data_IF_127938067191
#
_entry.id   IF_127938067191
#
_cell.length_a   1.000
_cell.length_b   1.000
_cell.length_c   1.000
_cell.angle_alpha   90.00
_cell.angle_beta   90.00
_cell.angle_gamma   90.00
#
_symmetry.space_group_name_H-M   'P 1'
#
loop_
_entity.id
_entity.type
_entity.pdbx_description
1 polymer ?
#
# COMPACT_ATOMS: atom_id res chain seq x y z
N UNK A 1 23.07 26.50 -72.11
CA UNK A 1 21.83 26.87 -72.77
C UNK A 1 20.61 26.84 -71.30
N UNK A 2 20.03 27.65 -71.40
CA UNK A 2 18.70 27.59 -70.11
C UNK A 2 17.48 26.80 -70.49
N UNK A 3 16.56 26.72 -69.97
CA UNK A 3 16.09 26.86 -68.47
C UNK A 3 15.49 25.59 -67.26
N UNK A 4 15.21 26.36 -66.06
CA UNK A 4 14.33 25.70 -65.28
C UNK A 4 12.65 25.65 -65.98
N UNK A 5 11.93 24.12 -64.88
CA UNK A 5 10.92 25.21 -63.94
C UNK A 5 10.97 24.88 -62.90
N UNK A 6 10.84 25.41 -61.85
CA UNK A 6 10.09 25.54 -60.84
C UNK A 6 8.92 24.75 -59.91
N UNK A 7 8.67 23.59 -58.99
CA UNK A 7 7.67 23.10 -58.88
C UNK A 7 7.46 23.26 -57.27
N UNK A 8 6.96 24.27 -56.42
CA UNK A 8 6.51 24.76 -55.52
C UNK A 8 5.31 23.85 -55.01
N UNK A 9 5.97 23.11 -54.11
CA UNK A 9 4.72 22.28 -53.30
C UNK A 9 4.37 23.41 -52.07
N UNK A 10 3.14 23.69 -52.10
CA UNK A 10 2.57 24.78 -50.83
C UNK A 10 2.18 24.19 -49.32
N UNK A 11 2.99 24.53 -48.15
CA UNK A 11 2.19 24.44 -46.93
C UNK A 11 0.67 24.52 -47.00
N UNK A 12 0.16 23.90 -47.00
CA UNK A 12 -1.00 24.12 -46.90
C UNK A 12 -1.54 24.34 -45.17
N UNK A 13 -1.89 25.23 -44.83
CA UNK A 13 -2.47 26.03 -43.39
C UNK A 13 -3.96 25.37 -42.99
N UNK A 14 -4.18 24.49 -42.13
CA UNK A 14 -5.33 24.21 -41.81
C UNK A 14 -6.03 25.14 -41.17
N UNK A 15 -6.67 25.98 -41.67
CA UNK A 15 -7.29 27.04 -40.57
C UNK A 15 -8.78 26.14 -39.96
N UNK A 16 -8.52 26.00 -39.19
CA UNK A 16 -9.81 25.55 -37.83
C UNK A 16 -10.39 26.47 -37.28
N UNK A 17 -11.80 26.95 -38.27
CA UNK A 17 -12.60 27.56 -37.77
C UNK A 17 -14.40 26.76 -37.91
N UNK A 18 -14.31 26.21 -36.60
CA UNK A 18 -15.39 25.63 -36.57
C UNK A 18 -16.26 25.90 -35.03
N UNK A 19 -16.67 26.98 -34.63
CA UNK A 19 -17.31 27.59 -33.41
C UNK A 19 -18.58 26.72 -33.79
N UNK A 20 -19.52 25.87 -32.97
CA UNK A 20 -20.96 25.75 -32.67
C UNK A 20 -21.10 25.74 -31.46
N UNK A 21 -22.45 26.46 -31.10
CA UNK A 21 -22.88 26.61 -29.69
C UNK A 21 -24.09 25.63 -29.17
N UNK A 22 -23.79 24.72 -28.17
CA UNK A 22 -24.52 23.88 -27.42
C UNK A 22 -26.18 23.63 -28.27
N UNK A 23 -26.39 22.53 -28.05
CA UNK A 23 -27.77 21.89 -27.73
C UNK A 23 -27.76 20.58 -26.03
N UNK A 24 -27.94 20.65 -25.25
CA UNK A 24 -28.50 19.81 -24.78
C UNK A 24 -29.09 18.56 -24.65
N UNK A 25 -28.60 17.03 -24.97
CA UNK A 25 -29.25 15.90 -24.68
C UNK A 25 -28.75 14.84 -23.46
N UNK A 26 -29.55 14.65 -22.44
CA UNK A 26 -28.84 13.88 -21.27
C UNK A 26 -29.24 12.69 -21.68
N UNK A 27 -27.88 12.36 -22.06
CA UNK A 27 -28.07 10.70 -21.64
C UNK A 27 -26.91 10.05 -20.75
N UNK A 28 -27.37 9.06 -20.00
CA UNK A 28 -26.24 9.13 -18.67
C UNK A 28 -25.00 8.52 -18.77
N UNK A 29 -24.34 9.48 -18.09
CA UNK A 29 -22.49 8.56 -18.35
C UNK A 29 -22.15 8.88 -16.65
N UNK A 30 -22.19 8.65 -15.62
CA UNK A 30 -21.27 8.17 -14.30
C UNK A 30 -19.75 8.75 -14.36
N UNK A 31 -19.73 9.83 -14.03
CA UNK A 31 -18.78 10.84 -13.97
C UNK A 31 -18.13 10.83 -12.27
N UNK A 32 -19.13 10.58 -11.27
CA UNK A 32 -19.16 10.59 -9.90
C UNK A 32 -18.24 9.51 -9.35
N UNK A 33 -17.58 8.45 -9.89
CA UNK A 33 -16.97 7.03 -9.63
C UNK A 33 -15.67 7.63 -8.77
N UNK A 34 -14.58 7.98 -9.84
CA UNK A 34 -13.15 9.06 -9.75
C UNK A 34 -13.24 10.00 -8.11
N UNK A 35 -14.03 10.75 -8.18
CA UNK A 35 -14.21 11.99 -7.52
C UNK A 35 -14.25 11.27 -6.18
N UNK A 36 -15.35 10.57 -6.04
CA UNK A 36 -15.87 9.75 -4.79
C UNK A 36 -14.67 8.95 -3.78
N UNK A 37 -13.92 7.95 -5.01
CA UNK A 37 -12.75 7.19 -4.12
C UNK A 37 -12.12 7.92 -3.82
N UNK A 38 -11.15 8.97 -4.52
CA UNK A 38 -10.00 10.20 -3.91
C UNK A 38 -10.30 10.27 -2.78
N UNK A 39 -11.83 11.11 -2.27
CA UNK A 39 -12.33 11.18 -1.27
C UNK A 39 -12.15 10.33 -0.14
N UNK A 40 -12.64 9.10 -0.26
CA UNK A 40 -12.54 8.08 0.28
C UNK A 40 -11.17 7.83 0.89
N UNK A 41 -10.35 7.74 0.13
CA UNK A 41 -8.66 7.43 0.75
C UNK A 41 -8.64 8.29 1.31
N UNK A 42 -8.94 9.83 1.56
CA UNK A 42 -7.72 11.02 1.90
C UNK A 42 -8.89 10.99 3.84
N UNK A 43 -9.96 10.76 3.54
CA UNK A 43 -11.40 10.50 4.50
C UNK A 43 -10.42 9.16 5.71
N UNK A 44 -10.06 8.52 5.01
CA UNK A 44 -9.83 7.43 5.61
C UNK A 44 -8.41 7.79 6.44
N UNK A 45 -7.56 8.31 5.85
CA UNK A 45 -6.16 8.80 6.04
C UNK A 45 -6.02 9.53 7.31
N UNK A 46 -6.90 10.95 6.74
CA UNK A 46 -7.20 12.06 8.18
C UNK A 46 -8.03 11.02 9.20
N UNK A 47 -8.98 10.13 9.02
CA UNK A 47 -9.56 9.39 10.13
C UNK A 47 -8.67 7.92 10.87
N UNK A 48 -7.71 8.00 10.54
CA UNK A 48 -6.90 6.76 10.99
C UNK A 48 -5.99 7.62 12.24
N UNK A 49 -6.59 7.54 13.48
CA UNK A 49 -5.92 7.16 14.71
C UNK A 49 -4.89 6.50 14.93
N UNK A 50 -3.72 6.57 14.55
CA UNK A 50 -2.53 5.89 14.91
C UNK A 50 -2.13 6.33 16.63
N UNK A 51 -3.28 5.72 17.23
CA UNK A 51 -2.62 5.52 18.84
C UNK A 51 -1.63 4.76 19.35
N UNK A 52 -0.18 5.48 19.36
CA UNK A 52 0.41 5.02 20.44
C UNK A 52 1.88 6.79 20.29
N UNK A 53 2.40 6.37 21.65
CA UNK A 53 2.94 7.87 22.40
C UNK A 53 3.84 8.21 21.97
N UNK A 54 4.41 7.71 20.92
CA UNK A 54 5.99 8.60 20.27
C UNK A 54 5.63 8.69 18.98
N UNK A 55 6.04 10.06 18.20
CA UNK A 55 6.36 10.57 17.63
C UNK A 55 6.61 9.78 16.18
N UNK A 56 5.24 9.32 16.05
CA UNK A 56 5.11 8.40 14.31
C UNK A 56 5.48 9.82 13.19
N UNK A 57 6.73 9.50 12.04
CA UNK A 57 6.31 10.26 10.70
C UNK A 57 4.80 10.33 10.56
N UNK A 58 4.55 11.27 9.55
CA UNK A 58 3.53 12.04 9.03
C UNK A 58 2.33 10.47 8.58
N UNK A 59 1.83 10.65 9.86
CA UNK A 59 1.45 9.75 9.28
C UNK A 59 -0.52 9.18 8.02
N UNK A 60 -0.56 10.56 8.12
CA UNK A 60 -1.56 11.07 6.97
C UNK A 60 -0.55 10.39 5.50
N UNK A 61 0.09 11.53 5.52
CA UNK A 61 1.33 11.73 4.52
C UNK A 61 1.64 9.94 4.27
N UNK A 62 1.92 9.09 4.96
CA UNK A 62 2.21 7.97 5.19
C UNK A 62 1.29 6.87 4.34
N UNK A 63 0.31 7.23 4.71
CA UNK A 63 -1.45 5.99 4.55
C UNK A 63 -1.49 6.66 3.08
N UNK A 64 -1.46 8.49 2.79
CA UNK A 64 -2.10 8.88 1.28
C UNK A 64 -1.03 7.96 0.41
N UNK A 65 0.55 8.37 0.34
CA UNK A 65 1.31 7.50 -0.44
C UNK A 65 0.81 6.03 -0.34
N UNK A 66 1.27 5.64 0.82
CA UNK A 66 0.84 3.89 0.78
C UNK A 66 -0.72 3.34 -0.09
N UNK A 67 -1.23 3.95 0.13
CA UNK A 67 -3.08 3.56 -0.57
C UNK A 67 -2.87 4.00 -2.51
N UNK A 68 -2.37 5.29 -2.25
CA UNK A 68 -2.43 5.81 -3.97
C UNK A 68 -0.73 4.89 -4.75
N UNK A 69 0.05 4.43 -4.10
CA UNK A 69 0.38 3.99 -4.99
C UNK A 69 -0.23 2.09 -5.48
N UNK A 70 -1.33 1.99 -5.21
CA UNK A 70 -2.29 0.87 -5.90
C UNK A 70 -3.89 1.72 -5.72
N UNK A 71 -3.31 1.63 -7.17
CA UNK A 71 -5.04 1.83 -8.50
C UNK A 71 -6.05 1.62 -7.55
N UNK A 72 -6.27 0.08 -7.20
CA UNK A 72 -7.26 -0.32 -6.58
C UNK A 72 -7.78 0.27 -5.38
N UNK A 73 -7.00 1.59 -4.86
CA UNK A 73 -7.43 2.53 -3.52
C UNK A 73 -8.24 3.41 -4.50
N UNK A 74 -8.17 3.89 -5.65
CA UNK A 74 -9.04 4.54 -6.45
C UNK A 74 -10.09 4.43 -7.04
N UNK A 75 -10.51 2.69 -6.35
CA UNK A 75 -11.61 1.97 -7.24
C UNK A 75 -12.55 1.54 -6.08
N UNK A 76 -11.86 1.70 -4.27
CA UNK A 76 -12.82 0.98 -3.09
C UNK A 76 -14.01 1.70 -3.31
N UNK A 77 -14.62 1.15 -3.19
CA UNK A 77 -16.58 1.90 -3.00
C UNK A 77 -16.68 1.87 -1.39
N UNK A 78 -15.39 1.02 -0.26
CA UNK A 78 -16.08 1.80 0.92
C UNK A 78 -14.78 1.08 1.50
N UNK A 79 -14.59 1.36 2.92
CA UNK A 79 -13.59 0.89 3.85
C UNK A 79 -13.20 -0.40 3.76
N UNK A 80 -13.84 -1.60 3.46
CA UNK A 80 -13.51 -2.91 3.40
C UNK A 80 -13.09 -2.80 2.39
N UNK A 81 -13.50 -2.51 1.09
CA UNK A 81 -12.46 -2.25 0.01
C UNK A 81 -11.10 -1.79 0.09
N UNK A 82 -10.61 -0.76 0.62
CA UNK A 82 -9.74 -0.23 1.39
C UNK A 82 -8.92 -0.97 2.05
N UNK A 83 -9.62 -1.79 2.95
CA UNK A 83 -8.68 -2.78 4.25
C UNK A 83 -8.23 -3.78 2.90
N UNK A 84 -8.97 -4.67 2.14
CA UNK A 84 -8.37 -5.53 1.63
C UNK A 84 -7.11 -4.86 0.49
N UNK A 85 -7.22 -3.88 -0.14
CA UNK A 85 -6.21 -3.42 -0.92
C UNK A 85 -5.28 -2.78 0.11
N UNK A 86 -4.88 -2.58 1.69
CA UNK A 86 -3.85 -2.07 2.28
C UNK A 86 -3.14 -3.65 3.05
N UNK A 87 -4.18 -4.35 3.23
CA UNK A 87 -3.24 -5.69 3.99
C UNK A 87 -2.33 -6.41 2.29
N UNK A 88 -3.32 -6.54 1.55
CA UNK A 88 -2.47 -6.90 0.19
C UNK A 88 -1.03 -6.47 -0.26
N UNK A 89 -1.16 -4.75 0.07
CA UNK A 89 -0.02 -4.18 -0.07
C UNK A 89 1.28 -4.84 1.18
N UNK A 90 0.58 -4.74 2.06
CA UNK A 90 1.04 -5.29 3.30
C UNK A 90 2.28 -6.88 2.95
N UNK A 91 1.15 -7.60 2.72
CA UNK A 91 1.57 -8.80 1.81
C UNK A 91 2.44 -8.73 1.24
N UNK A 92 2.37 -8.27 0.14
CA UNK A 92 3.32 -8.28 -0.71
C UNK A 92 5.12 -7.54 -0.39
N UNK A 93 4.91 -6.06 0.57
CA UNK A 93 6.25 -5.95 1.39
C UNK A 93 6.63 -6.71 2.47
N UNK A 94 6.22 -7.64 3.38
CA UNK A 94 6.24 -8.68 4.11
C UNK A 94 7.03 -10.09 3.09
N UNK A 95 6.26 -9.96 2.30
CA UNK A 95 7.06 -11.30 1.04
C UNK A 95 8.47 -11.41 0.62
N UNK A 96 8.56 -9.33 0.21
CA UNK A 96 9.54 -9.50 -0.70
C UNK A 96 10.93 -9.09 0.44
N UNK A 97 10.40 -8.46 1.97
CA UNK A 97 11.37 -8.29 2.77
C UNK A 97 11.89 -10.04 3.24
N UNK A 98 10.56 -10.93 3.49
CA UNK A 98 11.30 -12.41 3.25
C UNK A 98 11.92 -12.68 2.80
N UNK A 99 11.88 -12.43 1.92
CA UNK A 99 12.86 -12.92 0.16
C UNK A 99 14.22 -12.75 0.20
N UNK A 100 14.13 -11.16 0.65
CA UNK A 100 15.82 -10.77 0.96
C UNK A 100 16.34 -11.40 2.27
N UNK A 101 15.66 -11.52 3.30
CA UNK A 101 16.65 -12.27 4.57
C UNK A 101 16.62 -13.90 3.87
N UNK A 102 16.03 -14.64 3.16
CA UNK A 102 16.33 -16.06 2.48
C UNK A 102 17.57 -15.66 1.73
N UNK A 103 17.80 -14.48 0.97
CA UNK A 103 18.69 -14.56 0.26
C UNK A 103 20.16 -14.30 1.01
N UNK A 104 20.05 -13.15 2.25
CA UNK A 104 21.06 -12.97 2.81
C UNK A 104 20.99 -14.22 3.39
N UNK A 105 20.87 -14.90 4.43
CA UNK A 105 20.83 -16.38 4.77
C UNK A 105 21.73 -16.97 4.07
N UNK A 106 21.81 -17.31 2.77
CA UNK A 106 22.71 -18.17 1.52
C UNK A 106 23.61 -17.97 1.56
N UNK A 107 24.28 -15.91 1.86
CA UNK A 107 25.66 -15.88 1.80
C UNK A 107 25.90 -15.76 3.21
N UNK A 108 25.56 -15.36 4.42
CA UNK A 108 26.18 -15.40 5.36
C UNK A 108 26.90 -16.64 6.25
N UNK A 109 27.92 -15.96 6.79
CA UNK A 109 29.15 -16.81 7.53
C UNK A 109 27.81 -17.63 8.41
N UNK A 110 28.39 -19.35 8.24
CA UNK A 110 27.49 -20.44 9.13
C UNK A 110 27.83 -19.88 10.65
N UNK A 111 26.99 -20.15 11.32
CA UNK A 111 27.75 -20.24 13.25
C UNK A 111 27.24 -18.72 13.59
N UNK A 112 27.23 -17.63 12.70
CA UNK A 112 27.20 -16.41 13.21
C UNK A 112 26.17 -15.91 14.00
N UNK A 113 26.13 -15.06 14.51
CA UNK A 113 25.54 -14.04 15.83
C UNK A 113 24.30 -13.54 14.48
N UNK A 114 24.52 -12.73 13.43
CA UNK A 114 23.68 -12.60 12.42
C UNK A 114 22.92 -13.54 11.40
N UNK A 115 23.78 -14.86 11.63
CA UNK A 115 23.05 -15.88 10.77
C UNK A 115 21.84 -16.11 11.63
N UNK A 116 21.87 -16.27 12.84
CA UNK A 116 20.60 -16.57 14.01
C UNK A 116 19.33 -15.74 13.89
N UNK A 117 19.81 -14.34 13.76
CA UNK A 117 19.21 -12.94 13.30
C UNK A 117 18.20 -13.47 12.71
N UNK A 118 19.03 -13.50 11.89
CA UNK A 118 18.23 -13.25 10.25
C UNK A 118 17.01 -14.69 10.71
N UNK A 119 17.93 -15.53 10.70
CA UNK A 119 16.97 -16.88 10.94
C UNK A 119 15.44 -16.86 11.79
N UNK A 120 15.95 -15.86 12.59
CA UNK A 120 14.37 -15.76 13.55
C UNK A 120 13.51 -14.30 12.89
N UNK A 121 14.70 -13.22 12.26
CA UNK A 121 13.49 -12.62 11.24
C UNK A 121 12.43 -13.68 10.14
N UNK A 122 13.57 -14.42 9.70
CA UNK A 122 12.88 -15.42 8.91
C UNK A 122 11.33 -16.07 9.58
N UNK A 123 11.10 -16.56 10.71
CA UNK A 123 10.14 -17.31 11.18
C UNK A 123 8.99 -16.12 11.84
N UNK A 124 9.79 -14.86 11.95
CA UNK A 124 8.52 -14.00 12.27
C UNK A 124 7.81 -13.24 10.95
N UNK A 125 8.30 -13.02 9.58
CA UNK A 125 7.82 -12.71 8.44
C UNK A 125 6.97 -14.08 8.39
N UNK A 126 7.10 -15.20 8.08
CA UNK A 126 6.48 -16.61 7.51
C UNK A 126 5.20 -16.37 8.69
N UNK A 127 5.62 -16.10 10.31
CA UNK A 127 4.16 -15.63 11.47
C UNK A 127 3.26 -14.75 11.10
N UNK A 128 3.69 -13.29 10.13
CA UNK A 128 3.07 -12.02 10.00
C UNK A 128 2.70 -12.60 8.64
N UNK A 129 3.04 -13.12 7.62
CA UNK A 129 2.49 -13.82 6.47
C UNK A 129 0.81 -14.70 6.73
N UNK A 130 1.07 -15.64 7.74
CA UNK A 130 -0.07 -16.26 8.28
C UNK A 130 -1.31 -15.54 8.72
N UNK A 131 -0.59 -14.67 9.86
CA UNK A 131 -1.49 -13.84 10.51
C UNK A 131 -2.76 -12.65 9.35
N UNK A 132 -1.70 -12.32 8.59
CA UNK A 132 -1.82 -11.50 7.62
C UNK A 132 -3.30 -12.50 6.35
N UNK A 133 -3.04 -13.60 6.24
CA UNK A 133 -4.16 -14.64 5.51
C UNK A 133 -5.22 -14.84 6.60
N UNK A 134 -5.04 -14.66 8.26
CA UNK A 134 -6.01 -14.71 8.54
C UNK A 134 -7.09 -13.84 8.67
N UNK A 135 -6.42 -12.46 8.75
CA UNK A 135 -6.85 -11.18 8.78
C UNK A 135 -7.75 -10.65 7.82
N UNK A 136 -7.29 -11.35 6.20
CA UNK A 136 -7.82 -11.55 5.04
C UNK A 136 -8.99 -11.78 4.83
N UNK A 137 -8.95 -13.54 5.27
CA UNK A 137 -9.94 -14.01 5.51
C UNK A 137 -11.33 -13.49 6.08
N UNK A 138 -10.87 -12.94 7.38
CA UNK A 138 -11.95 -12.58 8.27
C UNK A 138 -12.81 -11.07 7.23
N UNK A 139 -11.60 -10.09 6.63
CA UNK A 139 -12.18 -9.09 6.15
C UNK A 139 -13.07 -9.51 4.68
N UNK A 140 -13.20 -10.89 4.30
CA UNK A 140 -13.87 -11.44 2.73
C UNK A 140 -15.13 -11.74 3.66
N UNK A 141 -15.16 -12.53 4.62
CA UNK A 141 -15.54 -13.26 5.38
C UNK A 141 -16.67 -12.70 6.08
N UNK A 142 -16.96 -11.31 6.01
CA UNK A 142 -17.71 -10.52 7.03
C UNK A 142 -19.46 -10.39 6.48
N UNK A 143 -20.46 -10.69 6.61
CA UNK A 143 -21.59 -11.03 6.48
C UNK A 143 -22.58 -9.74 7.35
N UNK A 144 -22.14 -8.58 8.05
CA UNK A 144 -22.40 -7.45 8.76
C UNK A 144 -23.54 -7.68 10.02
N UNK A 145 -23.39 -8.72 10.24
CA UNK A 145 -24.23 -8.82 11.92
C UNK A 145 -23.32 -8.57 12.95
N UNK A 146 -21.56 -8.73 12.90
CA UNK A 146 -20.91 -8.77 14.30
C UNK A 146 -20.12 -8.04 14.09
N UNK A 147 -20.61 -6.83 13.26
CA UNK A 147 -19.11 -5.86 13.21
C UNK A 147 -18.13 -4.89 14.47
N UNK A 148 -18.83 -5.35 15.92
CA UNK A 148 -17.46 -4.86 16.83
C UNK A 148 -16.70 -5.73 17.80
N UNK A 149 -17.18 -7.16 17.35
CA UNK A 149 -16.23 -8.24 17.78
C UNK A 149 -15.34 -8.73 16.72
N UNK A 150 -15.82 -8.25 15.26
CA UNK A 150 -14.83 -8.45 14.39
C UNK A 150 -14.15 -7.20 14.65
N UNK A 151 -14.29 -6.06 14.39
CA UNK A 151 -13.57 -4.84 14.79
C UNK A 151 -12.37 -5.11 15.73
N UNK A 152 -12.87 -6.22 16.61
CA UNK A 152 -11.68 -6.36 17.92
C UNK A 152 -10.67 -7.49 17.37
N UNK A 153 -11.07 -8.22 16.92
CA UNK A 153 -10.74 -9.59 16.03
C UNK A 153 -9.36 -8.94 15.39
N UNK A 154 -9.91 -8.43 14.53
CA UNK A 154 -9.24 -7.63 13.36
C UNK A 154 -7.89 -6.72 13.67
N UNK A 155 -8.05 -6.04 14.63
CA UNK A 155 -6.91 -5.39 15.56
C UNK A 155 -6.02 -5.99 16.28
N UNK A 156 -7.13 -7.46 16.54
CA UNK A 156 -5.69 -8.34 17.46
C UNK A 156 -4.89 -8.92 16.62
N UNK A 157 -5.11 -9.43 15.22
CA UNK A 157 -4.59 -10.11 14.42
C UNK A 157 -3.28 -8.67 13.88
N UNK A 158 -3.41 -8.34 13.58
CA UNK A 158 -2.52 -7.06 13.13
C UNK A 158 -1.60 -6.65 14.36
N UNK A 159 -2.23 -6.45 15.74
CA UNK A 159 -1.18 -6.54 17.19
C UNK A 159 -0.13 -7.23 16.61
N UNK A 160 -0.86 -8.55 16.76
CA UNK A 160 0.37 -9.93 16.37
C UNK A 160 0.85 -9.66 15.69
N UNK A 161 0.73 -9.19 14.25
CA UNK A 161 1.61 -8.88 12.99
C UNK A 161 2.78 -8.01 13.29
N UNK A 162 2.32 -6.75 14.28
CA UNK A 162 3.34 -5.70 14.55
C UNK A 162 4.15 -6.26 15.55
N UNK A 163 4.05 -7.26 16.69
CA UNK A 163 4.66 -7.85 17.90
C UNK A 163 5.77 -8.83 16.86
N UNK A 164 5.65 -9.05 15.96
CA UNK A 164 6.98 -9.90 15.32
C UNK A 164 7.41 -8.81 14.12
N UNK A 165 7.16 -8.04 13.60
CA UNK A 165 8.08 -7.24 12.90
C UNK A 165 9.13 -6.46 14.54
N UNK A 166 8.23 -6.26 15.30
CA UNK A 166 9.08 -5.32 16.34
C UNK A 166 10.03 -6.51 16.76
N UNK A 167 9.81 -7.60 17.60
CA UNK A 167 10.91 -8.84 17.49
C UNK A 167 12.11 -8.78 16.85
N UNK A 168 11.78 -9.17 15.48
CA UNK A 168 12.75 -9.16 14.30
C UNK A 168 13.21 -7.70 14.25
N UNK A 169 13.05 -6.17 14.45
CA UNK A 169 13.47 -5.59 14.23
C UNK A 169 14.35 -4.97 15.78
N UNK A 170 14.13 -5.99 17.10
CA UNK A 170 14.85 -5.54 18.22
C UNK A 170 16.37 -5.78 18.15
N UNK A 171 16.29 -7.22 17.42
CA UNK A 171 17.30 -8.13 16.85
C UNK A 171 18.52 -7.66 16.48
N UNK A 172 18.22 -7.05 15.34
CA UNK A 172 18.60 -6.14 14.27
C UNK A 172 19.88 -4.88 14.46
N UNK A 173 19.24 -4.14 16.36
CA UNK A 173 20.09 -3.12 16.72
C UNK A 173 21.35 -3.25 15.90
N UNK A 174 22.32 -2.57 16.14
CA UNK A 174 23.90 -2.53 16.40
C UNK A 174 24.15 -3.43 15.53
N UNK A 175 23.43 -4.10 14.39
CA UNK A 175 24.11 -4.90 13.47
C UNK A 175 24.18 -4.34 11.70
N UNK A 176 25.45 -3.99 11.69
CA UNK A 176 25.59 -3.04 10.42
C UNK A 176 25.61 -4.45 9.40
N UNK A 177 25.78 -5.31 9.03
CA UNK A 177 25.58 -6.36 8.07
C UNK A 177 23.89 -6.50 7.49
N UNK A 178 23.42 -5.91 7.88
CA UNK A 178 21.69 -6.24 8.29
C UNK A 178 21.13 -5.11 8.37
N UNK A 179 21.46 -4.04 8.36
CA UNK A 179 21.07 -2.76 8.38
C UNK A 179 20.01 -2.07 7.93
N UNK A 180 20.11 -2.51 6.53
CA UNK A 180 18.97 -2.06 5.36
C UNK A 180 17.58 -2.68 6.28
N UNK A 181 17.98 -3.89 6.54
CA UNK A 181 16.54 -4.75 7.28
C UNK A 181 16.10 -3.81 7.95
N UNK A 182 16.52 -2.88 8.96
CA UNK A 182 16.07 -1.83 10.03
C UNK A 182 14.84 -1.12 9.50
N UNK A 183 15.18 -0.11 8.69
CA UNK A 183 14.50 0.28 7.55
C UNK A 183 13.02 -0.44 6.88
N UNK A 184 12.91 -1.37 6.36
CA UNK A 184 11.65 -2.35 5.91
C UNK A 184 11.56 -2.84 7.36
N UNK A 185 11.96 -3.23 8.13
CA UNK A 185 10.93 -3.28 9.28
C UNK A 185 10.28 -1.93 9.93
N UNK A 186 10.72 -1.24 9.71
CA UNK A 186 9.96 0.28 10.22
C UNK A 186 8.80 0.65 9.24
N UNK A 187 9.12 0.58 7.90
CA UNK A 187 7.93 0.36 7.30
C UNK A 187 6.73 -0.45 6.73
N UNK A 188 7.37 -1.67 7.67
CA UNK A 188 6.56 -3.15 8.06
C UNK A 188 5.53 -2.76 8.76
N UNK A 189 6.31 -1.94 9.99
CA UNK A 189 5.74 -1.31 10.97
C UNK A 189 4.15 -0.74 10.94
N UNK A 190 5.02 0.63 10.06
CA UNK A 190 3.55 1.13 9.25
C UNK A 190 3.05 1.03 8.72
N UNK A 191 2.89 0.08 8.02
CA UNK A 191 2.06 -0.73 7.26
C UNK A 191 0.88 -1.59 8.39
N UNK A 192 1.39 -2.24 9.26
CA UNK A 192 0.83 -2.81 10.09
C UNK A 192 -0.27 -1.98 10.39
N UNK A 193 0.16 -0.41 11.26
CA UNK A 193 -0.69 0.12 11.94
C UNK A 193 -1.81 0.97 10.97
N UNK A 194 -1.32 0.96 9.72
CA UNK A 194 -2.03 1.56 8.91
C UNK A 194 -3.35 0.74 8.55
N UNK A 195 -3.10 -0.96 8.84
CA UNK A 195 -3.74 -1.54 8.42
C UNK A 195 -5.03 -1.55 9.81
N UNK A 196 -4.36 -1.74 11.04
CA UNK A 196 -5.21 -1.49 12.60
C UNK A 196 -6.14 -0.05 12.13
N UNK A 197 -5.45 0.98 11.75
CA UNK A 197 -6.49 2.27 11.31
C UNK A 197 -7.21 2.24 10.95
N UNK A 198 -7.38 1.72 9.70
CA UNK A 198 -8.33 1.15 8.87
C UNK A 198 -9.32 0.07 9.22
N UNK A 199 -9.46 -0.48 10.27
CA UNK A 199 -10.60 -1.42 10.91
C UNK A 199 -11.63 -0.68 11.32
N UNK A 200 -11.62 0.29 11.37
CA UNK A 200 -13.16 1.08 11.75
C UNK A 200 -13.85 0.29 13.09
N UNK A 201 -14.30 1.54 13.93
CA UNK A 201 -15.41 0.86 14.72
C UNK A 201 -16.96 1.40 13.75
#
# INVERSE_FOLDING_TARGET
>A
MAPTPMAIIVFSAIVFMLLFVTTTAQAGGSGGGKHMATNLVVEACKTAEFKYPYEDPDTEEFCLMTLQSDKRSTEAKDLRDLQLVAVDILRGRVTTTSSKVKKMLENIKKGTVPMRVLSLCEVDYDTVVSVINKYDAMIRDYQGHEGGLRSIQLVRWMDMARDRVQECNSELVDMPAVGALVNENNELGMLVKLNTALVAP
#
